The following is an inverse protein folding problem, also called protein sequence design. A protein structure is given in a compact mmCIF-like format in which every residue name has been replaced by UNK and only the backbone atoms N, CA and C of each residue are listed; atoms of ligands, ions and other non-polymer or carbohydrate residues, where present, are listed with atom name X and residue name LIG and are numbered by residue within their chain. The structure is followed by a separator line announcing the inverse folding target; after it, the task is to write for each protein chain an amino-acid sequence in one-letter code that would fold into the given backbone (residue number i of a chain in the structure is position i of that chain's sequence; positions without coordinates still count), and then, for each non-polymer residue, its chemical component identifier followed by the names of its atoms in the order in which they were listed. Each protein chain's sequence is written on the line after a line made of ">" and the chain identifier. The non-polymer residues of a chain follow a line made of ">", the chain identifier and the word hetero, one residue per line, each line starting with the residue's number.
data_IF_240817773804
#
_entry.id   IF_240817773804
#
_cell.length_a   1.000
_cell.length_b   1.000
_cell.length_c   1.000
_cell.angle_alpha   90.00
_cell.angle_beta   90.00
_cell.angle_gamma   90.00
#
_symmetry.space_group_name_H-M   'P 1'
#
loop_
_entity.id
_entity.type
_entity.pdbx_description
1 polymer ?
#
# COMPACT_ATOMS: atom_id res chain seq x y z
N UNK A 1 11.16 2.48 62.98
CA UNK A 1 11.86 2.36 63.73
C UNK A 1 13.32 2.12 62.93
N UNK A 2 14.39 1.17 63.12
CA UNK A 2 15.68 0.59 62.73
C UNK A 2 15.62 0.40 61.24
N UNK A 3 16.53 0.79 60.32
CA UNK A 3 18.08 0.92 60.26
C UNK A 3 18.62 -0.45 60.44
N UNK A 4 19.76 -0.64 59.57
CA UNK A 4 20.88 -1.54 59.13
C UNK A 4 20.41 -2.01 57.31
N UNK A 5 22.27 -1.64 56.44
CA UNK A 5 23.11 -1.84 57.41
C UNK A 5 23.79 -3.15 57.04
N UNK A 6 24.83 -2.91 56.37
CA UNK A 6 26.30 -4.50 56.52
C UNK A 6 26.34 -4.91 54.68
N UNK A 7 27.23 -4.71 54.10
CA UNK A 7 28.64 -4.25 54.01
C UNK A 7 29.83 -5.47 54.36
N UNK A 8 31.24 -5.52 53.46
CA UNK A 8 31.73 -6.01 53.92
C UNK A 8 32.00 -7.87 53.77
N UNK A 9 32.96 -8.50 53.38
CA UNK A 9 34.36 -8.72 52.76
C UNK A 9 34.58 -8.87 51.54
N UNK A 10 35.77 -9.21 50.81
CA UNK A 10 37.56 -8.36 50.91
C UNK A 10 38.12 -9.93 50.97
N UNK A 11 38.60 -9.89 49.63
CA UNK A 11 39.78 -10.70 49.56
C UNK A 11 40.82 -10.28 47.85
N UNK A 12 41.38 -9.29 47.66
CA UNK A 12 43.09 -10.10 47.61
C UNK A 12 43.19 -10.68 46.63
N UNK A 13 44.37 -11.12 46.00
CA UNK A 13 45.92 -10.94 46.04
C UNK A 13 46.46 -10.10 44.95
N UNK A 14 47.84 -8.98 45.35
CA UNK A 14 48.72 -8.73 44.87
C UNK A 14 49.94 -9.14 44.72
N UNK A 15 50.60 -8.85 43.16
CA UNK A 15 51.94 -8.38 42.57
C UNK A 15 52.56 -7.99 41.25
N UNK A 16 53.33 -7.41 40.48
CA UNK A 16 54.48 -6.00 41.50
C UNK A 16 55.76 -5.89 40.68
N UNK A 17 55.87 -4.94 40.28
CA UNK A 17 56.93 -4.84 39.20
C UNK A 17 56.35 -3.47 38.32
N UNK A 18 56.95 -2.25 38.02
CA UNK A 18 57.87 -1.13 38.35
C UNK A 18 59.24 -1.93 37.10
N UNK A 19 59.46 -0.82 35.78
CA UNK A 19 60.58 -0.26 35.65
C UNK A 19 60.56 0.89 34.35
N UNK A 20 61.38 1.74 34.36
CA UNK A 20 61.57 2.39 33.45
C UNK A 20 60.72 3.14 33.06
N UNK A 21 60.71 4.43 32.44
CA UNK A 21 62.46 5.49 32.37
C UNK A 21 61.67 7.20 32.11
N UNK A 22 62.05 8.36 33.02
CA UNK A 22 62.00 9.00 32.69
C UNK A 22 63.00 10.01 32.14
N UNK A 23 62.40 10.38 30.73
CA UNK A 23 63.56 11.16 30.27
C UNK A 23 62.91 12.61 29.84
N UNK A 24 63.92 13.95 30.52
CA UNK A 24 63.33 15.16 29.97
C UNK A 24 64.10 15.88 29.11
N UNK A 25 63.37 17.32 28.35
CA UNK A 25 64.28 17.93 27.95
C UNK A 25 65.74 18.31 27.08
N UNK A 26 66.08 17.29 26.54
CA UNK A 26 67.26 17.60 26.05
C UNK A 26 66.98 17.43 23.99
N UNK A 27 66.01 18.12 23.87
CA UNK A 27 66.19 18.32 22.13
C UNK A 27 65.93 19.63 21.61
N UNK A 28 66.32 20.67 22.17
CA UNK A 28 65.87 21.82 22.01
C UNK A 28 67.09 22.84 21.68
N UNK A 29 68.02 22.43 22.09
CA UNK A 29 69.54 23.57 21.95
C UNK A 29 70.16 23.06 21.06
N UNK A 30 70.52 22.34 20.46
CA UNK A 30 71.91 21.46 19.38
C UNK A 30 71.52 21.13 18.27
N UNK A 31 70.98 22.45 17.85
CA UNK A 31 71.02 22.96 16.12
C UNK A 31 71.49 24.03 15.75
N UNK A 32 71.40 25.04 16.67
CA UNK A 32 72.09 26.16 16.27
C UNK A 32 73.77 26.31 15.96
N UNK A 33 74.20 26.91 15.37
CA UNK A 33 76.14 26.91 15.03
C UNK A 33 76.50 25.18 14.16
N UNK A 34 75.55 25.67 13.00
CA UNK A 34 76.00 24.23 11.89
C UNK A 34 76.19 25.30 10.91
N UNK A 35 76.49 26.69 10.37
CA UNK A 35 76.46 28.13 9.64
C UNK A 35 77.72 28.17 8.81
N UNK A 36 78.25 26.93 8.05
CA UNK A 36 79.05 27.87 6.62
C UNK A 36 79.04 26.76 5.50
N UNK A 37 78.88 26.81 4.25
CA UNK A 37 79.04 26.21 3.00
C UNK A 37 79.06 25.04 2.90
N UNK A 38 77.59 24.72 2.82
CA UNK A 38 77.66 23.67 1.63
C UNK A 38 76.60 23.94 0.64
N UNK A 39 77.41 23.91 -0.60
CA UNK A 39 76.86 25.07 -1.93
C UNK A 39 75.55 23.78 -2.23
N UNK A 40 74.62 25.46 -2.66
CA UNK A 40 73.33 24.48 -3.64
C UNK A 40 73.73 23.52 -4.39
N UNK A 41 73.15 22.34 -3.89
CA UNK A 41 72.60 21.38 -5.64
C UNK A 41 71.40 20.62 -5.06
N UNK A 42 70.62 21.60 -4.89
CA UNK A 42 69.21 21.00 -4.90
C UNK A 42 68.86 20.21 -6.42
N UNK A 43 69.03 19.62 -6.74
CA UNK A 43 68.77 18.40 -7.77
C UNK A 43 67.32 18.53 -6.93
N UNK A 44 66.42 19.06 -7.07
CA UNK A 44 64.90 19.33 -6.67
C UNK A 44 64.03 18.45 -8.14
N UNK A 45 63.94 17.40 -8.25
CA UNK A 45 63.14 16.61 -9.35
C UNK A 45 62.26 17.70 -9.92
N UNK A 46 62.20 18.40 -10.57
CA UNK A 46 61.38 19.82 -11.14
C UNK A 46 60.15 18.89 -11.86
N UNK A 47 59.05 19.34 -11.20
CA UNK A 47 57.58 18.17 -11.33
C UNK A 47 57.77 19.62 -12.89
N UNK A 48 57.57 19.01 -14.16
CA UNK A 48 57.42 19.06 -15.25
C UNK A 48 56.05 20.29 -15.27
N UNK A 49 55.75 21.10 -15.93
CA UNK A 49 54.61 21.83 -16.27
C UNK A 49 53.04 21.31 -16.87
N UNK A 50 53.68 19.96 -17.83
CA UNK A 50 52.80 18.92 -18.35
C UNK A 50 52.58 17.94 -17.31
N UNK A 51 53.28 17.82 -16.31
CA UNK A 51 52.51 16.76 -15.26
C UNK A 51 51.75 17.87 -14.16
N UNK A 52 51.93 18.85 -14.06
CA UNK A 52 51.31 19.71 -13.07
C UNK A 52 49.49 19.69 -13.77
N UNK A 53 49.75 20.33 -15.31
CA UNK A 53 48.42 20.37 -16.06
C UNK A 53 47.68 18.65 -15.93
N UNK A 54 48.28 17.79 -16.46
CA UNK A 54 47.62 16.55 -16.11
C UNK A 54 46.81 15.91 -14.95
N UNK A 55 47.71 16.78 -13.71
CA UNK A 55 46.61 16.60 -12.13
C UNK A 55 45.90 17.58 -12.01
N UNK A 56 45.79 18.75 -13.24
CA UNK A 56 44.84 19.77 -12.73
C UNK A 56 43.80 19.10 -13.68
N UNK A 57 43.66 18.58 -14.97
CA UNK A 57 42.69 18.12 -15.67
C UNK A 57 42.07 16.83 -15.11
N UNK A 58 42.68 16.09 -13.92
CA UNK A 58 42.24 14.75 -13.54
C UNK A 58 41.28 15.46 -12.46
N UNK A 59 41.39 16.68 -11.52
CA UNK A 59 40.98 17.16 -10.65
C UNK A 59 39.23 17.51 -11.45
N UNK A 60 39.97 18.74 -12.24
CA UNK A 60 38.39 19.33 -13.28
C UNK A 60 37.50 17.84 -13.48
N UNK A 61 38.00 16.90 -14.15
CA UNK A 61 37.57 15.64 -14.21
C UNK A 61 36.30 15.28 -13.26
N UNK A 62 37.23 15.56 -12.18
CA UNK A 62 36.22 15.04 -10.86
C UNK A 62 35.83 15.98 -10.39
N UNK A 63 35.74 16.86 -10.16
CA UNK A 63 34.51 18.49 -9.94
C UNK A 63 33.41 17.77 -11.18
N UNK A 64 34.01 17.42 -12.38
CA UNK A 64 32.61 17.65 -13.28
C UNK A 64 32.09 16.40 -12.52
N UNK A 65 32.61 14.92 -12.25
CA UNK A 65 31.53 14.08 -11.56
C UNK A 65 30.95 14.43 -10.38
N UNK A 66 31.27 14.91 -9.64
CA UNK A 66 30.95 15.70 -8.46
C UNK A 66 29.92 16.60 -8.56
N UNK A 67 29.53 17.66 -9.27
CA UNK A 67 28.84 18.31 -9.68
C UNK A 67 27.69 17.93 -10.21
N UNK A 68 27.50 16.46 -11.21
CA UNK A 68 26.89 15.70 -11.89
C UNK A 68 25.79 15.22 -10.27
N UNK A 69 26.62 14.38 -9.32
CA UNK A 69 26.40 14.26 -7.87
C UNK A 69 25.98 15.00 -7.29
N UNK A 70 25.61 16.04 -7.16
CA UNK A 70 25.30 17.06 -6.61
C UNK A 70 24.01 17.61 -7.46
N UNK A 71 24.05 17.26 -8.60
CA UNK A 71 22.71 17.64 -9.70
C UNK A 71 21.87 16.27 -9.61
N UNK A 72 22.00 15.00 -9.52
CA UNK A 72 21.50 13.62 -9.08
C UNK A 72 21.32 13.48 -7.64
N UNK A 73 21.62 14.41 -6.61
CA UNK A 73 21.13 13.88 -5.68
C UNK A 73 19.74 15.65 -5.18
N UNK A 74 19.73 16.50 -6.08
CA UNK A 74 19.07 17.31 -5.65
C UNK A 74 17.84 16.63 -6.86
N UNK A 75 17.92 16.33 -7.83
CA UNK A 75 17.25 15.92 -8.33
C UNK A 75 15.95 14.48 -7.39
N UNK A 76 16.80 13.97 -6.77
CA UNK A 76 16.37 12.77 -5.80
C UNK A 76 15.76 13.28 -5.08
N UNK A 77 16.07 14.38 -4.23
CA UNK A 77 15.58 14.90 -3.45
C UNK A 77 13.89 15.90 -3.85
N UNK A 78 13.93 16.59 -4.83
CA UNK A 78 12.48 16.76 -5.76
C UNK A 78 11.72 15.52 -5.97
N UNK A 79 12.05 14.36 -6.79
CA UNK A 79 11.45 13.54 -6.80
C UNK A 79 10.17 13.02 -5.04
N UNK A 80 11.26 13.20 -4.00
CA UNK A 80 11.20 12.45 -3.03
C UNK A 80 10.25 13.26 -2.49
N UNK A 81 10.49 14.89 -2.22
CA UNK A 81 9.65 15.88 -1.86
C UNK A 81 7.96 15.93 -2.55
N UNK A 82 8.28 15.30 -4.25
CA UNK A 82 7.04 15.23 -4.68
C UNK A 82 6.20 13.98 -4.30
N UNK A 83 6.46 13.00 -3.87
CA UNK A 83 6.38 11.86 -3.17
C UNK A 83 5.68 12.42 -1.95
N UNK A 84 6.40 12.70 -0.95
CA UNK A 84 5.94 13.46 0.25
C UNK A 84 4.50 14.49 -0.03
N UNK A 85 4.36 15.22 -1.21
CA UNK A 85 2.82 15.63 -1.53
C UNK A 85 2.01 15.13 -1.66
N UNK A 86 2.08 13.85 -2.43
CA UNK A 86 0.99 12.93 -3.23
C UNK A 86 0.91 12.06 -1.91
N UNK A 87 1.82 11.28 -0.83
CA UNK A 87 1.33 11.34 0.36
C UNK A 87 0.92 11.57 1.41
N UNK A 88 0.65 12.92 1.71
CA UNK A 88 -0.03 13.99 2.48
C UNK A 88 -1.47 14.33 2.36
N UNK A 89 -1.23 14.25 0.48
CA UNK A 89 -2.91 14.30 0.14
C UNK A 89 -3.87 13.38 0.41
N UNK A 90 -2.94 12.01 0.11
CA UNK A 90 -3.32 10.41 0.05
C UNK A 90 -3.45 10.41 1.92
N UNK A 91 -2.72 10.90 2.61
CA UNK A 91 -3.39 10.77 4.29
C UNK A 91 -4.30 11.42 4.76
N UNK A 92 -4.23 12.74 4.04
CA UNK A 92 -5.65 13.90 4.15
C UNK A 92 -6.84 13.21 3.59
N UNK A 93 -6.64 13.10 2.53
CA UNK A 93 -7.89 12.24 2.42
C UNK A 93 -8.27 10.75 3.33
N UNK A 94 -7.83 9.54 3.54
CA UNK A 94 -8.11 8.62 4.45
C UNK A 94 -8.17 8.61 5.55
N UNK A 95 -7.43 9.75 6.42
CA UNK A 95 -8.21 10.55 7.64
C UNK A 95 -9.53 11.02 7.76
N UNK A 96 -9.70 11.22 6.77
CA UNK A 96 -11.30 11.61 6.01
C UNK A 96 -12.24 10.84 6.30
N UNK A 97 -11.90 9.85 4.85
CA UNK A 97 -12.87 8.64 4.75
C UNK A 97 -12.69 7.34 5.81
N UNK A 98 -11.71 7.55 6.90
CA UNK A 98 -12.15 6.93 8.28
C UNK A 98 -12.74 7.82 9.41
N UNK A 99 -12.97 9.36 9.30
CA UNK A 99 -13.47 9.58 10.10
C UNK A 99 -14.72 9.74 9.83
N UNK A 100 -15.62 9.74 8.15
CA UNK A 100 -16.85 9.13 8.26
C UNK A 100 -17.52 8.01 8.22
N UNK A 101 -16.01 6.96 8.00
CA UNK A 101 -15.91 5.80 8.23
C UNK A 101 -16.89 5.60 10.07
N UNK A 102 -15.99 6.00 11.09
CA UNK A 102 -16.15 6.25 12.71
C UNK A 102 -17.52 6.90 13.04
N UNK A 103 -17.88 7.78 11.79
CA UNK A 103 -19.24 8.60 12.21
C UNK A 103 -20.79 7.56 11.53
N UNK A 104 -20.24 6.74 11.01
CA UNK A 104 -21.30 5.69 10.41
C UNK A 104 -21.15 5.03 11.56
N UNK A 105 -19.97 4.43 12.59
CA UNK A 105 -20.35 3.30 13.15
C UNK A 105 -21.68 3.76 14.01
N UNK A 106 -21.71 4.96 14.37
CA UNK A 106 -23.22 5.51 15.53
C UNK A 106 -24.44 5.61 14.68
N UNK A 107 -24.16 5.09 13.26
CA UNK A 107 -25.68 4.56 12.39
C UNK A 107 -25.50 3.06 12.54
N UNK A 108 -24.85 2.15 12.19
CA UNK A 108 -25.17 0.74 12.55
C UNK A 108 -25.09 0.30 13.56
N UNK A 109 -24.53 0.79 14.52
CA UNK A 109 -24.99 0.51 16.07
C UNK A 109 -26.58 0.31 16.24
N UNK A 110 -27.02 1.58 15.10
CA UNK A 110 -28.74 1.46 15.69
C UNK A 110 -29.12 1.01 14.60
N UNK A 111 -28.72 0.44 13.85
CA UNK A 111 -29.40 -0.75 13.08
C UNK A 111 -29.11 -2.26 13.71
N UNK A 112 -27.95 -2.34 14.11
CA UNK A 112 -27.91 -3.16 15.10
C UNK A 112 -28.58 -3.63 16.64
N UNK A 113 -28.66 -2.62 16.81
CA UNK A 113 -29.31 -2.60 18.11
C UNK A 113 -31.28 -2.93 17.57
N UNK A 114 -31.49 -2.24 16.77
CA UNK A 114 -32.90 -2.39 15.89
C UNK A 114 -33.11 -3.82 15.33
N UNK A 115 -31.69 -4.46 14.53
CA UNK A 115 -31.51 -5.76 14.31
C UNK A 115 -31.45 -6.89 15.49
N UNK A 116 -31.04 -6.48 16.45
CA UNK A 116 -31.14 -7.39 17.71
C UNK A 116 -32.34 -7.14 18.67
N UNK A 117 -33.31 -6.36 18.78
CA UNK A 117 -34.66 -5.83 19.26
C UNK A 117 -35.46 -7.18 18.22
N UNK A 118 -35.47 -7.01 16.69
CA UNK A 118 -36.34 -8.21 16.45
C UNK A 118 -35.48 -9.71 16.02
N UNK A 119 -34.69 -9.83 16.52
CA UNK A 119 -33.75 -11.20 16.31
C UNK A 119 -34.78 -12.05 17.76
N UNK A 120 -34.06 -10.97 19.08
CA UNK A 120 -35.40 -11.51 20.10
C UNK A 120 -36.63 -11.47 20.05
N UNK A 121 -37.39 -10.53 19.23
CA UNK A 121 -38.99 -10.48 19.52
C UNK A 121 -38.94 -11.99 18.37
N UNK A 122 -38.07 -12.17 17.35
CA UNK A 122 -38.59 -13.34 16.42
C UNK A 122 -38.38 -14.76 17.20
N UNK A 123 -37.14 -14.71 18.31
CA UNK A 123 -36.59 -16.02 18.75
C UNK A 123 -38.46 -16.50 20.25
N UNK A 124 -38.87 -15.26 20.58
CA UNK A 124 -39.74 -15.27 21.36
C UNK A 124 -41.24 -16.10 20.21
N UNK A 125 -41.40 -15.42 18.89
CA UNK A 125 -41.94 -16.69 18.04
C UNK A 125 -41.87 -17.97 17.61
N UNK A 126 -40.70 -18.30 17.66
CA UNK A 126 -39.99 -19.59 17.43
C UNK A 126 -40.55 -20.34 18.41
N UNK A 127 -40.11 -19.95 19.65
CA UNK A 127 -40.22 -20.54 21.44
C UNK A 127 -41.68 -20.88 21.24
N UNK A 128 -42.42 -19.79 21.25
CA UNK A 128 -44.19 -19.70 21.51
C UNK A 128 -44.81 -20.97 20.28
N UNK A 129 -44.35 -21.13 18.73
CA UNK A 129 -44.60 -22.13 18.09
C UNK A 129 -44.04 -23.73 18.31
N UNK A 130 -42.84 -23.71 18.51
CA UNK A 130 -42.17 -24.60 18.85
C UNK A 130 -43.01 -25.05 20.42
N UNK A 131 -43.71 -24.72 21.01
CA UNK A 131 -44.37 -24.91 22.58
C UNK A 131 -45.67 -25.44 21.77
N UNK A 132 -46.25 -24.42 21.20
CA UNK A 132 -47.40 -24.66 20.46
C UNK A 132 -47.33 -26.06 19.91
N UNK A 133 -46.41 -26.78 18.85
CA UNK A 133 -46.34 -27.83 18.22
C UNK A 133 -46.34 -29.03 19.25
N UNK A 134 -45.27 -29.19 20.14
CA UNK A 134 -44.95 -29.66 21.05
C UNK A 134 -45.89 -30.29 22.18
N UNK A 135 -47.04 -29.20 22.69
CA UNK A 135 -47.73 -29.79 22.97
C UNK A 135 -49.55 -30.36 21.75
N UNK A 136 -49.61 -29.92 20.81
CA UNK A 136 -50.58 -30.53 19.66
C UNK A 136 -49.87 -32.07 19.35
N UNK A 137 -48.74 -31.90 19.65
CA UNK A 137 -48.07 -33.52 19.63
C UNK A 137 -48.34 -34.80 20.50
N UNK A 138 -47.95 -33.85 21.84
CA UNK A 138 -48.18 -34.74 22.94
C UNK A 138 -49.76 -35.34 22.77
N UNK A 139 -50.77 -33.88 23.15
CA UNK A 139 -52.33 -34.44 22.26
C UNK A 139 -52.56 -35.57 21.98
N UNK A 140 -52.29 -35.40 20.29
CA UNK A 140 -52.28 -35.94 19.35
C UNK A 140 -51.36 -37.78 19.34
N UNK A 141 -50.57 -37.50 20.30
CA UNK A 141 -50.06 -38.78 20.86
C UNK A 141 -50.59 -39.46 21.60
N UNK A 142 -51.40 -39.11 22.79
CA UNK A 142 -52.40 -39.33 23.76
C UNK A 142 -53.42 -39.62 23.39
N UNK A 143 -54.29 -39.22 22.23
CA UNK A 143 -55.29 -39.68 21.06
C UNK A 143 -55.21 -40.96 20.47
N UNK A 144 -54.14 -41.12 19.92
CA UNK A 144 -53.40 -42.17 19.43
C UNK A 144 -53.23 -43.23 20.09
N UNK A 145 -52.96 -43.15 21.46
CA UNK A 145 -52.66 -43.81 21.70
C UNK A 145 -53.82 -44.75 22.71
N UNK A 146 -54.95 -43.98 23.01
CA UNK A 146 -56.28 -44.30 23.22
C UNK A 146 -56.95 -44.90 22.69
N UNK A 147 -56.66 -44.43 21.05
CA UNK A 147 -57.61 -45.49 20.10
C UNK A 147 -57.05 -46.75 20.21
N UNK A 148 -55.47 -46.98 20.23
CA UNK A 148 -55.04 -48.73 20.31
C UNK A 148 -55.15 -49.42 21.51
N UNK A 149 -55.19 -48.90 22.55
CA UNK A 149 -55.40 -49.40 23.98
C UNK A 149 -56.97 -49.94 23.98
N UNK A 150 -57.59 -49.05 23.56
CA UNK A 150 -59.33 -49.54 23.53
C UNK A 150 -60.20 -50.07 22.34
N UNK A 151 -58.48 -50.73 21.12
CA UNK A 151 -59.37 -51.57 19.93
C UNK A 151 -60.03 -51.09 19.12
N UNK A 152 -59.47 -50.83 17.61
CA UNK A 152 -60.44 -50.80 16.64
C UNK A 152 -62.03 -51.36 16.61
N UNK A 153 -62.57 -52.28 17.01
CA UNK A 153 -63.84 -52.54 17.23
C UNK A 153 -65.04 -51.52 17.78
N UNK A 154 -64.17 -50.82 19.01
CA UNK A 154 -65.10 -49.78 19.53
C UNK A 154 -65.92 -49.10 19.12
N UNK A 155 -65.82 -47.94 18.08
CA UNK A 155 -66.58 -47.69 17.21
C UNK A 155 -67.73 -48.10 16.39
N UNK A 156 -67.58 -49.50 15.78
CA UNK A 156 -68.69 -50.41 15.25
C UNK A 156 -69.42 -50.51 16.59
N UNK A 157 -69.08 -51.43 17.65
CA UNK A 157 -69.58 -51.51 19.21
C UNK A 157 -70.60 -50.63 19.35
N UNK A 158 -69.70 -49.38 19.91
CA UNK A 158 -70.60 -47.95 20.17
C UNK A 158 -72.12 -48.14 18.79
N UNK A 159 -71.89 -48.20 17.89
CA UNK A 159 -73.48 -48.34 16.95
C UNK A 159 -73.60 -49.63 17.68
N UNK A 160 -73.56 -50.57 17.91
CA UNK A 160 -74.24 -51.89 17.41
C UNK A 160 -74.82 -52.01 19.33
N UNK A 161 -74.24 -50.96 20.03
CA UNK A 161 -74.81 -51.14 21.54
C UNK A 161 -76.10 -49.92 21.33
N UNK A 162 -76.37 -49.43 20.42
CA UNK A 162 -77.78 -48.38 20.06
C UNK A 162 -79.00 -49.11 20.67
N UNK A 163 -79.41 -48.24 21.34
CA UNK A 163 -80.97 -48.45 21.90
C UNK A 163 -82.29 -48.45 20.97
N UNK A 164 -81.72 -47.78 20.10
CA UNK A 164 -82.91 -47.54 18.87
C UNK A 164 -81.86 -46.11 17.96
N UNK A 165 -82.66 -45.88 16.88
CA UNK A 165 -82.72 -45.57 15.67
C UNK A 165 -82.13 -43.88 16.04
N UNK A 166 -82.63 -43.28 16.69
CA UNK A 166 -82.26 -41.83 17.27
C UNK A 166 -80.93 -41.95 18.12
N UNK A 167 -80.60 -42.78 19.22
CA UNK A 167 -79.03 -42.95 19.50
C UNK A 167 -78.44 -43.62 18.88
N UNK A 168 -78.57 -44.36 17.83
CA UNK A 168 -77.83 -44.83 16.14
C UNK A 168 -77.22 -43.27 15.90
N UNK A 169 -78.27 -42.77 14.82
CA UNK A 169 -78.18 -41.45 14.66
C UNK A 169 -76.99 -40.42 15.18
N UNK A 170 -77.17 -40.12 16.83
CA UNK A 170 -76.62 -39.32 17.35
C UNK A 170 -75.07 -40.03 18.14
N UNK A 171 -75.23 -41.04 17.84
CA UNK A 171 -73.77 -41.63 18.36
C UNK A 171 -72.92 -41.65 17.09
N UNK A 172 -73.57 -41.96 15.40
CA UNK A 172 -72.83 -41.95 14.42
C UNK A 172 -72.66 -40.06 14.44
N UNK A 173 -73.00 -39.55 14.91
CA UNK A 173 -72.63 -37.53 14.33
C UNK A 173 -71.86 -37.36 15.79
N UNK A 174 -71.37 -38.29 16.56
CA UNK A 174 -70.82 -37.49 17.71
C UNK A 174 -69.22 -38.13 17.40
N UNK A 175 -69.11 -39.85 16.57
CA UNK A 175 -68.02 -40.11 15.78
C UNK A 175 -67.76 -39.03 14.99
N UNK A 176 -68.47 -38.93 13.72
CA UNK A 176 -68.10 -38.16 13.10
C UNK A 176 -67.29 -36.57 13.73
N UNK A 177 -68.45 -35.92 14.29
CA UNK A 177 -67.57 -34.69 15.41
C UNK A 177 -66.12 -35.30 15.41
N UNK A 178 -66.48 -36.34 16.57
CA UNK A 178 -64.56 -36.81 16.91
C UNK A 178 -63.58 -37.06 15.94
N UNK A 179 -64.05 -37.79 14.60
CA UNK A 179 -62.61 -37.72 13.51
C UNK A 179 -63.19 -35.85 12.79
N UNK A 180 -63.45 -35.21 12.65
CA UNK A 180 -63.84 -34.41 12.15
C UNK A 180 -62.88 -32.94 13.34
N UNK A 181 -63.03 -33.57 14.89
CA UNK A 181 -61.76 -32.41 15.77
C UNK A 181 -60.47 -33.16 15.37
N UNK A 182 -60.15 -34.70 15.63
CA UNK A 182 -59.08 -35.49 15.49
C UNK A 182 -58.29 -34.67 14.09
N UNK A 183 -59.10 -34.57 12.60
CA UNK A 183 -58.41 -34.09 11.67
C UNK A 183 -57.98 -32.40 11.86
N UNK A 184 -58.83 -31.67 12.73
CA UNK A 184 -58.58 -30.39 13.11
C UNK A 184 -57.56 -29.95 13.55
N UNK A 185 -57.44 -30.93 14.68
CA UNK A 185 -56.05 -30.70 15.47
C UNK A 185 -54.46 -31.54 14.36
N UNK A 186 -54.44 -32.59 13.11
CA UNK A 186 -53.21 -32.43 12.28
C UNK A 186 -53.38 -31.23 11.71
N UNK A 187 -54.81 -30.79 11.04
CA UNK A 187 -54.61 -29.60 10.22
C UNK A 187 -53.68 -28.66 11.01
N UNK A 188 -54.07 -28.45 12.16
CA UNK A 188 -53.74 -26.84 12.98
C UNK A 188 -52.17 -27.29 13.46
N UNK A 189 -51.90 -28.90 13.41
CA UNK A 189 -50.19 -29.51 13.87
C UNK A 189 -49.23 -28.85 12.92
N UNK A 190 -49.87 -29.00 11.33
CA UNK A 190 -49.16 -29.09 10.18
C UNK A 190 -48.87 -28.14 9.98
N UNK A 191 -50.08 -26.84 10.70
CA UNK A 191 -50.11 -25.54 10.19
C UNK A 191 -48.63 -24.41 10.59
N UNK A 192 -48.58 -25.26 12.20
CA UNK A 192 -47.89 -24.50 13.53
C UNK A 192 -46.69 -25.18 13.37
N UNK A 193 -46.25 -26.38 12.60
CA UNK A 193 -44.88 -26.74 12.23
C UNK A 193 -44.40 -25.90 11.58
N UNK A 194 -45.25 -25.93 10.16
CA UNK A 194 -44.41 -24.84 8.85
C UNK A 194 -44.48 -23.43 9.44
N UNK A 195 -45.60 -22.73 10.49
CA UNK A 195 -44.75 -21.23 11.27
C UNK A 195 -43.87 -21.22 11.83
N UNK A 196 -43.60 -22.54 12.66
CA UNK A 196 -42.14 -22.50 13.55
C UNK A 196 -40.69 -22.68 12.66
N UNK A 197 -40.70 -23.19 11.67
CA UNK A 197 -39.83 -23.33 10.88
C UNK A 197 -39.67 -22.25 9.98
N UNK A 198 -40.56 -21.65 9.53
CA UNK A 198 -40.39 -20.06 9.10
C UNK A 198 -39.77 -19.28 10.00
N UNK A 199 -40.20 -19.00 10.98
CA UNK A 199 -39.74 -17.81 11.57
C UNK A 199 -38.43 -18.73 12.61
N UNK A 200 -38.13 -19.96 12.79
CA UNK A 200 -36.23 -20.54 12.54
C UNK A 200 -35.90 -20.07 11.82
N UNK A 201 -36.47 -20.43 10.35
CA UNK A 201 -35.15 -19.68 8.84
C UNK A 201 -35.28 -18.01 9.10
N UNK A 202 -36.59 -17.48 9.40
CA UNK A 202 -36.11 -15.94 9.56
C UNK A 202 -35.05 -15.50 10.61
N UNK A 203 -34.91 -15.82 11.54
CA UNK A 203 -34.24 -16.27 12.82
C UNK A 203 -32.65 -16.20 12.18
N UNK A 204 -32.65 -17.20 11.64
CA UNK A 204 -31.00 -17.67 10.78
C UNK A 204 -31.07 -16.56 10.22
N UNK A 205 -31.74 -16.11 9.07
CA UNK A 205 -31.06 -15.13 8.51
C UNK A 205 -31.03 -13.47 8.65
N UNK A 206 -31.67 -13.39 9.63
CA UNK A 206 -31.51 -11.82 10.46
C UNK A 206 -30.18 -12.42 11.35
N UNK A 207 -29.69 -13.06 11.61
CA UNK A 207 -28.56 -13.44 12.88
C UNK A 207 -26.99 -13.30 11.34
N UNK A 208 -27.69 -13.61 10.51
CA UNK A 208 -26.23 -13.78 9.24
C UNK A 208 -26.18 -12.30 8.73
N UNK A 209 -26.99 -12.15 8.52
CA UNK A 209 -27.18 -10.75 8.22
C UNK A 209 -26.13 -9.65 9.25
N UNK A 210 -26.34 -9.72 10.43
CA UNK A 210 -25.37 -9.29 11.48
C UNK A 210 -24.64 -9.53 11.61
N UNK A 211 -24.38 -10.67 11.44
CA UNK A 211 -22.85 -10.88 11.42
C UNK A 211 -22.15 -10.73 10.65
N UNK A 212 -22.37 -10.28 9.11
CA UNK A 212 -22.42 -9.88 8.07
C UNK A 212 -21.81 -8.65 8.14
N UNK A 213 -22.74 -7.61 8.81
CA UNK A 213 -23.03 -6.42 8.97
C UNK A 213 -21.83 -6.03 9.78
N UNK A 214 -21.35 -6.98 10.80
CA UNK A 214 -20.45 -6.34 11.89
C UNK A 214 -19.01 -6.47 11.53
N UNK A 215 -18.81 -7.91 10.71
CA UNK A 215 -17.68 -8.01 9.87
C UNK A 215 -17.47 -6.88 8.99
N UNK A 216 -18.05 -7.01 7.80
CA UNK A 216 -17.51 -5.88 7.25
C UNK A 216 -17.40 -4.78 7.66
N UNK A 217 -18.47 -4.05 8.34
CA UNK A 217 -17.45 -2.77 8.86
C UNK A 217 -16.33 -2.88 9.58
N UNK A 218 -16.02 -4.07 10.24
CA UNK A 218 -15.02 -4.18 11.39
C UNK A 218 -13.57 -4.27 9.95
N UNK A 219 -13.88 -5.30 8.88
CA UNK A 219 -12.40 -4.78 8.48
C UNK A 219 -12.26 -3.56 7.27
N UNK A 220 -13.57 -3.02 7.31
CA UNK A 220 -13.15 -1.35 6.55
C UNK A 220 -12.68 -0.66 7.19
N UNK A 221 -12.77 -0.48 8.42
CA UNK A 221 -11.84 0.13 9.45
C UNK A 221 -10.34 -0.36 9.28
N UNK A 222 -10.15 -1.65 9.58
CA UNK A 222 -9.03 -1.98 9.66
C UNK A 222 -8.34 -2.17 8.49
N UNK A 223 -8.90 -2.22 7.30
CA UNK A 223 -8.22 -1.92 6.29
C UNK A 223 -7.89 0.06 6.17
N UNK A 224 -8.42 0.84 6.79
CA UNK A 224 -8.03 2.35 6.39
C UNK A 224 -6.57 2.42 7.09
N UNK A 225 -7.05 1.80 8.61
CA UNK A 225 -5.87 1.65 9.12
C UNK A 225 -4.43 1.47 8.83
N UNK A 226 -4.82 0.41 8.15
CA UNK A 226 -3.29 -0.37 7.60
C UNK A 226 -3.26 0.60 6.29
N UNK A 227 -3.85 1.24 5.44
CA UNK A 227 -3.65 2.09 4.31
C UNK A 227 -2.59 3.38 4.97
N UNK A 228 -3.41 4.10 6.29
CA UNK A 228 -3.03 4.94 6.91
C UNK A 228 -1.63 4.72 7.44
N UNK A 229 -1.27 3.42 8.09
CA UNK A 229 0.18 2.81 8.43
C UNK A 229 1.34 2.91 7.11
N UNK A 230 0.51 2.17 6.13
CA UNK A 230 1.27 2.39 4.85
C UNK A 230 1.77 3.54 4.04
N UNK A 231 0.82 4.63 3.98
CA UNK A 231 1.18 5.88 3.71
C UNK A 231 2.63 6.29 4.58
N UNK A 232 1.95 6.54 5.65
CA UNK A 232 3.14 6.90 7.08
C UNK A 232 4.34 6.69 7.03
N UNK A 233 4.32 5.22 6.40
CA UNK A 233 5.69 4.40 6.29
C UNK A 233 6.56 5.20 5.39
N UNK A 234 5.67 5.25 4.09
CA UNK A 234 6.31 5.95 2.92
C UNK A 234 6.55 6.68 3.11
N UNK A 235 6.09 7.53 3.38
CA UNK A 235 6.33 9.67 4.19
C UNK A 235 7.64 9.33 5.05
N UNK A 236 7.94 8.50 5.61
CA UNK A 236 9.23 8.61 6.56
C UNK A 236 10.34 8.00 5.95
N UNK A 237 10.35 7.18 4.72
CA UNK A 237 11.49 6.40 3.66
C UNK A 237 11.48 8.43 2.76
N UNK A 238 10.14 8.64 2.69
CA UNK A 238 10.72 9.80 1.69
C UNK A 238 11.38 10.85 2.29
N UNK A 239 11.30 11.03 3.44
CA UNK A 239 11.77 12.08 4.37
C UNK A 239 13.63 11.62 4.47
N UNK A 240 13.48 10.00 4.81
CA UNK A 240 14.88 9.54 4.67
C UNK A 240 15.51 9.67 3.90
N UNK A 241 14.94 9.79 2.47
CA UNK A 241 15.51 10.11 0.83
C UNK A 241 15.92 11.74 0.74
N UNK A 242 15.27 12.31 1.35
CA UNK A 242 15.38 13.60 1.66
C UNK A 242 16.93 13.72 2.21
N UNK A 243 16.86 13.43 3.28
CA UNK A 243 18.09 13.91 4.01
C UNK A 243 19.59 13.43 3.76
N UNK A 244 19.47 12.27 3.15
CA UNK A 244 19.99 11.54 2.24
C UNK A 244 21.02 12.50 1.03
N UNK A 245 19.51 12.57 0.35
CA UNK A 245 19.84 13.80 -0.85
C UNK A 245 20.70 15.27 -0.55
N UNK A 246 20.56 15.33 0.81
CA UNK A 246 20.98 17.12 1.18
C UNK A 246 22.25 16.71 1.35
N UNK A 247 22.86 15.40 2.58
CA UNK A 247 23.84 15.04 2.90
C UNK A 247 25.07 14.84 1.80
N UNK A 248 24.17 14.03 0.84
CA UNK A 248 25.11 13.51 -0.17
C UNK A 248 25.40 14.90 -1.14
N UNK A 249 24.89 16.22 -1.56
CA UNK A 249 24.55 16.69 -2.16
C UNK A 249 25.76 18.24 -1.38
N UNK A 250 25.99 17.92 0.04
CA UNK A 250 26.92 19.15 0.62
C UNK A 250 28.07 18.38 0.60
N UNK A 251 28.01 16.98 1.26
CA UNK A 251 29.20 15.96 1.02
C UNK A 251 29.96 16.07 -0.55
N UNK A 252 29.39 16.93 -1.74
CA UNK A 252 29.66 16.65 -2.85
C UNK A 252 29.88 18.12 -3.43
N UNK A 253 29.37 19.08 -2.63
CA UNK A 253 29.65 20.25 -2.64
C UNK A 253 30.99 20.66 -1.94
N UNK A 254 30.90 20.03 -0.67
CA UNK A 254 32.63 20.13 0.15
C UNK A 254 33.96 19.88 -0.90
N UNK A 255 33.85 18.50 -1.59
CA UNK A 255 34.64 18.15 -2.58
C UNK A 255 34.79 18.65 -3.65
N UNK A 256 33.79 19.48 -4.31
CA UNK A 256 34.15 20.31 -4.99
C UNK A 256 34.85 21.50 -5.04
N UNK A 257 34.51 22.28 -3.62
CA UNK A 257 35.19 23.42 -2.99
C UNK A 257 36.82 23.10 -2.69
N UNK A 258 36.76 21.78 -2.24
CA UNK A 258 38.42 21.11 -1.68
C UNK A 258 39.13 21.05 -3.27
N UNK A 259 38.59 20.63 -4.44
CA UNK A 259 39.27 20.56 -5.72
C UNK A 259 38.85 21.51 -6.21
N UNK A 260 38.31 22.72 -6.06
CA UNK A 260 39.01 24.33 -6.60
C UNK A 260 40.07 24.78 -6.46
N UNK A 261 40.09 24.42 -5.05
CA UNK A 261 41.20 25.07 -4.24
C UNK A 261 42.67 24.53 -4.15
N UNK A 262 42.34 22.99 -4.71
CA UNK A 262 43.52 22.14 -5.44
C UNK A 262 43.89 22.69 -6.92
N UNK A 263 42.67 22.89 -7.44
CA UNK A 263 42.75 22.96 -8.46
C UNK A 263 43.67 24.55 -8.91
N UNK A 264 43.21 25.77 -8.66
CA UNK A 264 43.75 27.13 -8.52
C UNK A 264 45.52 27.15 -7.25
N UNK A 265 45.29 26.39 -7.03
CA UNK A 265 46.86 25.98 -6.53
C UNK A 265 47.84 25.38 -6.87
N UNK A 266 47.16 24.50 -8.08
CA UNK A 266 48.04 24.23 -9.52
C UNK A 266 48.38 24.91 -10.27
N UNK A 267 47.36 25.50 -10.34
CA UNK A 267 46.98 26.65 -11.81
C UNK A 267 48.71 27.51 -11.28
N UNK A 268 49.37 27.88 -10.02
CA UNK A 268 50.11 29.41 -9.80
C UNK A 268 51.48 28.79 -9.94
N UNK A 269 51.10 27.20 -9.91
CA UNK A 269 52.36 25.83 -9.56
C UNK A 269 52.91 25.76 -10.84
N UNK A 270 51.89 25.82 -12.15
CA UNK A 270 51.96 25.55 -13.75
C UNK A 270 52.42 26.62 -14.15
N UNK A 271 52.18 27.80 -13.68
CA UNK A 271 52.57 29.45 -13.84
C UNK A 271 54.15 29.26 -13.78
N UNK A 272 54.28 29.50 -12.12
CA UNK A 272 55.76 28.92 -11.81
C UNK A 272 56.88 27.94 -12.51
N UNK A 273 56.25 26.94 -12.96
CA UNK A 273 56.87 25.71 -14.09
C UNK A 273 57.23 26.24 -14.86
N UNK A 274 56.34 26.55 -15.59
CA UNK A 274 56.68 27.48 -17.48
C UNK A 274 57.46 28.49 -16.93
N UNK A 275 57.64 29.74 -16.38
CA UNK A 275 58.59 30.77 -15.94
C UNK A 275 60.01 30.07 -15.39
N UNK A 276 59.99 28.76 -14.90
CA UNK A 276 60.88 28.35 -15.04
C UNK A 276 61.50 27.45 -16.59
N UNK A 277 60.92 26.75 -16.80
CA UNK A 277 61.31 25.96 -17.60
C UNK A 277 61.49 26.65 -19.20
N UNK A 278 60.93 28.03 -18.83
CA UNK A 278 61.38 28.88 -20.48
C UNK A 278 63.36 29.89 -19.65
N UNK A 279 62.98 30.06 -18.52
CA UNK A 279 64.11 30.56 -18.14
C UNK A 279 65.42 29.30 -18.30
N UNK A 280 65.34 28.02 -17.89
CA UNK A 280 66.03 26.80 -18.54
C UNK A 280 66.22 26.67 -19.50
N UNK A 281 65.12 26.96 -20.67
CA UNK A 281 65.23 26.94 -22.64
C UNK A 281 66.12 28.20 -22.92
N UNK A 282 65.80 29.25 -22.19
CA UNK A 282 66.54 30.65 -22.48
C UNK A 282 68.08 30.51 -21.90
N UNK A 283 68.44 29.65 -21.02
CA UNK A 283 69.54 29.43 -20.54
C UNK A 283 70.35 28.86 -20.99
N UNK A 284 70.10 27.30 -21.59
CA UNK A 284 70.02 26.44 -22.67
C UNK A 284 70.51 26.70 -24.24
N UNK A 285 69.85 27.86 -24.34
CA UNK A 285 70.15 28.53 -25.79
C UNK A 285 71.26 29.36 -25.61
N UNK A 286 71.39 30.21 -24.59
CA UNK A 286 72.41 30.73 -24.28
C UNK A 286 73.88 29.91 -23.92
N UNK A 287 73.80 29.16 -23.64
CA UNK A 287 75.12 28.42 -23.47
C UNK A 287 75.32 27.36 -24.35
N UNK A 288 73.95 27.00 -25.56
CA UNK A 288 74.23 26.38 -26.88
C UNK A 288 74.40 28.02 -27.77
N UNK A 289 74.36 28.78 -27.57
CA UNK A 289 74.42 29.47 -28.25
C UNK A 289 76.72 30.45 -28.10
N UNK A 290 76.40 30.16 -26.76
CA UNK A 290 77.76 30.27 -26.64
C UNK A 290 79.01 29.42 -26.72
N UNK A 291 78.47 27.78 -26.99
CA UNK A 291 78.83 26.80 -27.31
C UNK A 291 79.31 26.99 -28.69
N UNK A 292 78.21 27.14 -29.70
CA UNK A 292 78.15 27.84 -30.98
C UNK A 292 79.27 29.08 -31.56
N UNK A 293 78.91 29.83 -30.34
CA UNK A 293 80.03 30.91 -31.07
C UNK A 293 81.02 30.74 -30.95
N UNK A 294 82.14 29.85 -29.70
CA UNK A 294 83.23 28.81 -29.32
C UNK A 294 83.39 28.04 -30.71
N UNK A 295 82.30 27.67 -30.89
CA UNK A 295 82.44 26.48 -32.48
C UNK A 295 82.35 27.29 -33.54
N UNK A 296 81.62 28.32 -33.44
CA UNK A 296 81.88 29.25 -34.77
C UNK A 296 83.27 30.12 -34.85
N UNK A 297 83.87 30.19 -33.29
CA UNK A 297 84.91 31.06 -33.84
C UNK A 297 86.01 29.43 -35.07
N UNK A 298 86.00 28.54 -33.92
CA UNK A 298 87.06 27.42 -34.59
C UNK A 298 86.81 27.44 -35.79
N UNK A 299 85.30 28.03 -36.09
CA UNK A 299 84.84 27.41 -37.42
C UNK A 299 84.79 28.73 -38.04
N UNK A 300 85.14 29.98 -37.67
CA UNK A 300 85.59 30.61 -39.20
C UNK A 300 86.88 30.28 -38.54
N UNK A 301 87.91 29.63 -38.38
CA UNK A 301 88.86 29.22 -38.43
C UNK A 301 89.32 28.22 -39.67
N UNK A 302 87.87 27.37 -39.94
CA UNK A 302 88.31 26.49 -40.81
C UNK A 302 86.23 26.32 -41.85
N UNK A 303 86.05 27.27 -42.16
CA UNK A 303 84.28 27.86 -42.83
C UNK A 303 84.76 29.60 -43.58
N UNK A 304 85.72 29.49 -43.53
CA UNK A 304 86.63 30.87 -44.71
C UNK A 304 86.49 29.45 -46.02
N UNK A 305 86.35 28.18 -45.40
CA UNK A 305 86.39 27.36 -46.45
C UNK A 305 84.83 26.84 -46.25
N UNK A 306 84.25 27.08 -47.75
CA UNK A 306 82.60 26.68 -47.93
C UNK A 306 81.25 27.73 -47.67
N UNK A 307 81.37 28.65 -47.80
CA UNK A 307 80.05 28.68 -48.13
C UNK A 307 78.52 28.09 -49.30
N UNK A 308 77.81 27.72 -48.69
CA UNK A 308 76.96 27.20 -49.53
C UNK A 308 75.00 26.94 -49.12
N UNK A 309 74.42 27.75 -49.25
CA UNK A 309 72.83 27.27 -49.14
C UNK A 309 72.25 26.31 -47.93
N UNK A 310 70.83 26.87 -48.19
CA UNK A 310 69.37 26.97 -48.34
C UNK A 310 68.49 26.89 -47.83
N UNK A 311 67.70 27.68 -48.17
CA UNK A 311 65.92 27.11 -47.74
C UNK A 311 65.28 25.92 -47.81
N UNK A 312 64.02 25.56 -47.28
CA UNK A 312 62.85 26.50 -46.66
C UNK A 312 61.41 25.81 -46.86
N UNK A 313 60.36 25.90 -45.64
CA UNK A 313 58.69 25.55 -45.66
C UNK A 313 58.93 25.12 -44.58
N UNK A 314 57.16 24.39 -44.04
CA UNK A 314 55.73 24.82 -44.66
C UNK A 314 55.28 23.08 -45.16
N UNK A 315 53.90 23.10 -44.65
CA UNK A 315 53.05 23.69 -44.03
C UNK A 315 51.92 22.44 -44.05
N UNK A 316 50.70 22.53 -43.20
CA UNK A 316 49.26 21.77 -43.02
C UNK A 316 49.32 20.32 -42.89
N UNK A 317 47.84 20.02 -42.81
CA UNK A 317 46.77 20.67 -43.03
C UNK A 317 45.09 19.22 -42.56
N UNK A 318 44.03 19.60 -42.18
CA UNK A 318 43.14 18.42 -42.23
C UNK A 318 42.88 17.29 -41.88
N UNK A 319 41.61 16.96 -41.29
CA UNK A 319 39.90 17.30 -41.67
C UNK A 319 38.82 16.22 -41.60
N UNK A 320 37.46 16.79 -41.07
CA UNK A 320 36.71 15.67 -41.37
C UNK A 320 36.03 15.21 -39.92
N UNK A 321 34.84 14.99 -39.31
CA UNK A 321 33.17 14.63 -39.92
C UNK A 321 33.30 13.49 -40.59
N UNK A 322 31.77 12.56 -40.07
CA UNK A 322 30.15 13.34 -40.07
C UNK A 322 29.49 11.57 -39.34
N UNK A 323 28.30 12.04 -38.47
CA UNK A 323 26.85 12.13 -38.90
C UNK A 323 26.37 11.63 -37.73
N UNK A 324 25.18 10.72 -37.94
CA UNK A 324 23.91 10.80 -37.03
C UNK A 324 23.35 9.44 -36.71
N UNK A 325 22.01 9.03 -37.07
CA UNK A 325 20.81 9.48 -36.46
C UNK A 325 20.06 8.11 -35.66
N UNK A 326 18.91 8.81 -35.42
CA UNK A 326 17.28 8.44 -35.26
C UNK A 326 17.10 7.11 -33.59
N UNK A 327 16.15 6.84 -33.70
CA UNK A 327 14.09 7.33 -34.44
C UNK A 327 13.52 6.78 -33.15
N UNK A 328 11.84 7.01 -33.18
CA UNK A 328 10.40 6.85 -32.63
C UNK A 328 10.43 5.70 -31.45
N UNK A 329 9.17 5.12 -31.59
CA UNK A 329 7.52 5.55 -31.55
C UNK A 329 6.84 5.32 -29.73
N UNK A 330 5.58 5.39 -30.31
CA UNK A 330 4.26 5.64 -30.51
C UNK A 330 3.40 6.23 -29.48
N UNK A 331 1.98 5.62 -29.28
CA UNK A 331 0.73 5.56 -28.43
C UNK A 331 -0.44 4.56 -28.76
N UNK A 332 -1.22 4.76 -27.45
CA UNK A 332 -2.76 4.24 -27.16
C UNK A 332 -4.21 5.24 -27.29
N UNK A 333 -4.77 4.51 -27.74
CA UNK A 333 -6.51 5.45 -27.41
C UNK A 333 -7.31 4.07 -26.70
N UNK A 334 -8.73 4.26 -26.64
CA UNK A 334 -9.34 3.96 -25.70
C UNK A 334 -10.51 2.77 -25.69
N UNK A 335 -11.04 2.63 -24.40
CA UNK A 335 -12.03 1.77 -24.33
C UNK A 335 -13.77 1.82 -24.55
N UNK A 336 -14.23 0.59 -25.06
CA UNK A 336 -15.85 0.97 -25.54
C UNK A 336 -16.74 1.27 -24.37
N UNK A 337 -18.20 1.37 -24.80
CA UNK A 337 -19.13 2.00 -24.15
C UNK A 337 -19.93 1.04 -23.45
N UNK A 338 -20.17 0.98 -21.95
CA UNK A 338 -20.84 0.39 -20.84
C UNK A 338 -22.21 1.12 -20.86
N UNK A 339 -23.32 0.73 -20.65
CA UNK A 339 -24.63 0.75 -20.20
C UNK A 339 -25.35 0.29 -19.18
N UNK A 340 -25.15 0.95 -18.09
CA UNK A 340 -26.04 0.58 -16.88
C UNK A 340 -26.81 -0.46 -16.49
N UNK A 341 -28.00 -0.90 -17.79
CA UNK A 341 -28.77 -1.97 -17.80
C UNK A 341 -28.24 -3.04 -18.42
N UNK A 342 -26.70 -3.04 -18.84
CA UNK A 342 -26.31 -4.24 -19.07
C UNK A 342 -25.55 -4.68 -17.59
N UNK A 343 -24.86 -3.78 -17.08
CA UNK A 343 -24.25 -3.94 -15.18
C UNK A 343 -25.32 -4.61 -14.79
N UNK A 344 -26.14 -4.32 -14.71
CA UNK A 344 -27.19 -4.77 -13.98
C UNK A 344 -27.69 -6.62 -14.35
N UNK A 345 -28.09 -6.27 -15.53
CA UNK A 345 -28.17 -7.54 -16.26
C UNK A 345 -26.98 -8.87 -15.99
N UNK A 346 -25.66 -8.03 -15.85
CA UNK A 346 -24.55 -9.31 -15.61
C UNK A 346 -24.76 -9.28 -13.84
N UNK A 347 -24.52 -8.27 -13.12
CA UNK A 347 -24.81 -8.67 -11.88
C UNK A 347 -25.95 -9.80 -11.35
N UNK A 348 -27.46 -9.63 -11.97
CA UNK A 348 -28.24 -10.60 -11.83
C UNK A 348 -27.93 -12.38 -12.06
N UNK A 349 -26.97 -12.89 -12.89
CA UNK A 349 -26.71 -13.64 -12.96
C UNK A 349 -25.93 -14.61 -12.36
N UNK A 350 -24.99 -13.55 -11.08
CA UNK A 350 -24.91 -14.36 -10.05
C UNK A 350 -25.62 -14.54 -8.50
N UNK A 351 -26.85 -14.74 -8.57
CA UNK A 351 -28.20 -14.57 -7.66
C UNK A 351 -27.55 -16.28 -7.82
N UNK A 352 -27.59 -16.56 -6.01
CA UNK A 352 -27.55 -17.90 -5.66
C UNK A 352 -26.14 -18.42 -5.55
N UNK A 353 -24.45 -17.48 -6.03
CA UNK A 353 -23.78 -17.78 -5.90
C UNK A 353 -23.12 -17.64 -4.27
N UNK A 354 -22.42 -17.90 -3.65
CA UNK A 354 -22.25 -17.81 -2.26
C UNK A 354 -21.40 -16.16 -2.41
N UNK A 355 -21.51 -15.55 -0.44
CA UNK A 355 -21.23 -14.60 0.22
C UNK A 355 -19.34 -15.36 0.44
N UNK A 356 -18.85 -14.37 0.51
CA UNK A 356 -17.36 -15.18 1.25
C UNK A 356 -16.48 -13.39 1.61
N UNK A 357 -16.55 -12.87 2.94
CA UNK A 357 -15.67 -12.49 3.30
C UNK A 357 -14.33 -11.89 2.58
N UNK A 358 -14.31 -10.95 2.01
CA UNK A 358 -12.37 -10.60 1.29
C UNK A 358 -12.75 -10.96 0.19
N UNK A 359 -14.08 -11.75 -0.66
CA UNK A 359 -13.80 -12.21 -1.76
C UNK A 359 -14.24 -11.38 -2.98
N UNK A 360 -13.71 -11.63 -3.78
CA UNK A 360 -13.92 -11.16 -5.45
C UNK A 360 -13.84 -11.77 -6.21
N UNK A 361 -15.10 -13.03 -6.14
CA UNK A 361 -15.22 -14.35 -7.38
C UNK A 361 -16.49 -14.26 -7.55
N UNK A 362 -17.16 -13.65 -8.37
CA UNK A 362 -18.37 -13.98 -8.78
C UNK A 362 -18.99 -15.31 -9.01
N UNK A 363 -18.55 -16.68 -8.77
CA UNK A 363 -18.88 -17.82 -8.59
C UNK A 363 -18.70 -18.40 -7.27
N UNK A 364 -16.95 -18.47 -6.83
CA UNK A 364 -16.53 -18.66 -6.04
C UNK A 364 -16.82 -18.03 -4.60
N UNK A 365 -17.03 -16.64 -4.76
CA UNK A 365 -17.25 -15.78 -3.51
C UNK A 365 -16.89 -14.66 -3.65
N UNK A 366 -17.88 -13.59 -2.99
CA UNK A 366 -17.65 -11.88 -3.04
C UNK A 366 -18.51 -11.63 -1.86
N UNK A 367 -17.75 -10.68 -1.02
CA UNK A 367 -18.61 -9.68 -0.35
C UNK A 367 -19.26 -8.27 -0.96
N UNK A 368 -20.19 -7.36 -0.14
CA UNK A 368 -20.53 -6.64 -0.88
C UNK A 368 -19.88 -5.77 -2.09
N UNK A 369 -18.38 -4.89 -1.33
CA UNK A 369 -17.92 -4.60 -2.22
C UNK A 369 -16.89 -5.03 -3.06
N UNK A 370 -16.73 -6.35 -3.08
CA UNK A 370 -15.87 -6.85 -4.04
C UNK A 370 -17.12 -7.61 -4.68
N UNK A 371 -17.77 -8.07 -4.60
CA UNK A 371 -19.32 -8.31 -5.39
C UNK A 371 -19.29 -7.20 -6.52
N UNK A 372 -19.61 -5.39 -6.41
CA UNK A 372 -19.76 -4.82 -7.10
C UNK A 372 -18.13 -4.43 -8.05
N UNK A 373 -16.82 -4.61 -7.26
CA UNK A 373 -15.39 -4.14 -8.06
C UNK A 373 -15.82 -5.25 -9.02
N UNK A 374 -16.23 -6.66 -8.92
CA UNK A 374 -15.97 -7.78 -9.88
C UNK A 374 -17.20 -7.48 -11.30
N UNK A 375 -17.86 -7.13 -10.76
CA UNK A 375 -19.39 -6.49 -11.96
C UNK A 375 -18.61 -5.54 -12.51
N UNK A 376 -18.11 -4.47 -11.98
CA UNK A 376 -18.00 -3.31 -13.00
C UNK A 376 -16.55 -3.44 -13.61
N UNK A 377 -15.55 -4.02 -13.37
CA UNK A 377 -14.06 -4.57 -13.45
C UNK A 377 -14.82 -5.24 -15.05
N UNK A 378 -15.58 -5.98 -14.72
CA UNK A 378 -15.38 -7.03 -16.73
C UNK A 378 -16.38 -6.04 -17.47
N UNK A 379 -16.98 -4.82 -17.46
CA UNK A 379 -17.20 -3.52 -18.33
C UNK A 379 -16.04 -2.87 -18.17
N UNK A 380 -14.74 -3.01 -17.46
CA UNK A 380 -13.82 -2.30 -18.37
C UNK A 380 -13.73 -0.60 -16.73
N UNK A 381 -14.54 -1.08 -16.21
CA UNK A 381 -14.69 0.23 -15.33
C UNK A 381 -14.11 -0.09 -14.05
N UNK A 382 -13.31 0.82 -13.19
CA UNK A 382 -12.23 0.63 -12.25
C UNK A 382 -12.96 1.73 -11.52
N UNK A 383 -13.42 0.84 -10.29
CA UNK A 383 -14.12 1.55 -8.81
C UNK A 383 -13.19 0.59 -7.75
N UNK A 384 -13.82 1.65 -6.35
CA UNK A 384 -12.37 1.36 -5.30
C UNK A 384 -13.10 -0.16 -4.70
N UNK A 385 -12.48 -0.43 -3.65
CA UNK A 385 -12.70 -1.92 -2.92
C UNK A 385 -13.52 -1.95 -1.65
N UNK A 386 -13.42 -0.67 -1.26
CA UNK A 386 -14.70 -0.78 0.23
C UNK A 386 -15.73 -0.55 -0.17
N UNK A 387 -17.00 -0.89 0.82
CA UNK A 387 -18.56 -0.19 0.30
C UNK A 387 -18.39 1.22 0.53
N UNK A 388 -17.56 1.77 1.44
CA UNK A 388 -17.51 3.55 1.76
C UNK A 388 -17.03 4.30 0.98
N UNK A 389 -16.20 3.67 0.11
CA UNK A 389 -15.55 4.57 -0.99
C UNK A 389 -16.40 4.42 -2.40
N UNK A 390 -17.00 3.69 -2.56
CA UNK A 390 -17.42 3.38 -3.48
C UNK A 390 -19.47 3.99 -3.16
N UNK A 391 -19.38 4.37 -1.61
CA UNK A 391 -20.53 5.48 -1.47
C UNK A 391 -19.77 7.15 -1.42
N UNK A 392 -18.99 6.98 -2.51
CA UNK A 392 -18.08 8.58 -3.06
C UNK A 392 -17.91 8.74 -3.85
N UNK A 393 -18.07 8.08 -4.75
CA UNK A 393 -17.59 8.19 -6.64
C UNK A 393 -18.92 8.90 -7.16
N UNK A 394 -18.93 9.08 -8.51
CA UNK A 394 -19.72 9.02 -9.24
C UNK A 394 -20.56 10.80 -9.18
N UNK A 395 -21.86 10.58 -10.25
CA UNK A 395 -23.04 11.24 -9.27
C UNK A 395 -24.19 10.99 -8.44
N UNK A 396 -24.16 12.07 -7.03
CA UNK A 396 -25.44 11.46 -6.55
C UNK A 396 -26.93 11.81 -7.31
N UNK A 397 -27.57 10.83 -6.68
CA UNK A 397 -28.62 10.86 -7.35
C UNK A 397 -29.36 10.26 -6.12
N UNK A 398 -31.19 10.45 -5.92
CA UNK A 398 -32.23 9.74 -5.08
C UNK A 398 -32.61 8.56 -5.90
N UNK A 399 -33.14 7.93 -5.44
CA UNK A 399 -33.80 6.49 -5.39
C UNK A 399 -34.98 6.85 -6.36
N UNK A 400 -35.44 6.99 -6.12
CA UNK A 400 -37.08 8.09 -7.02
C UNK A 400 -36.44 8.31 -8.52
N UNK A 401 -34.71 8.56 -8.56
CA UNK A 401 -34.30 8.92 -10.08
C UNK A 401 -33.11 7.85 -10.41
N UNK A 402 -32.77 7.07 -9.52
CA UNK A 402 -31.74 5.61 -9.96
C UNK A 402 -31.93 5.17 -10.98
N UNK A 403 -31.31 4.13 -11.56
CA UNK A 403 -31.09 3.65 -13.05
C UNK A 403 -30.51 2.14 -12.82
N UNK A 404 -31.10 1.15 -13.46
CA UNK A 404 -30.25 0.12 -13.46
C UNK A 404 -29.07 0.32 -13.59
N UNK A 405 -27.73 -0.30 -12.46
CA UNK A 405 -26.62 -0.10 -12.87
C UNK A 405 -25.72 1.13 -12.07
N UNK A 406 -26.78 1.61 -11.35
CA UNK A 406 -25.98 3.05 -10.07
C UNK A 406 -26.25 1.48 -9.05
N UNK A 407 -25.35 2.28 -8.11
CA UNK A 407 -25.08 1.91 -6.47
C UNK A 407 -25.74 2.52 -5.33
N UNK A 408 -26.67 1.43 -4.82
CA UNK A 408 -27.00 2.17 -3.79
C UNK A 408 -26.37 1.79 -2.70
N UNK A 409 -26.10 2.56 -1.51
CA UNK A 409 -25.39 2.40 -0.77
C UNK A 409 -25.93 2.17 0.48
N UNK A 410 -25.37 2.29 1.76
CA UNK A 410 -26.15 2.35 3.32
C UNK A 410 -24.52 1.71 4.27
N UNK A 411 -24.59 2.08 5.19
CA UNK A 411 -23.49 2.33 6.14
C UNK A 411 -22.93 0.58 6.22
N UNK A 412 -21.65 0.36 5.67
CA UNK A 412 -20.66 -0.17 5.62
C UNK A 412 -21.48 -1.10 5.03
N UNK A 413 -22.15 -1.24 4.08
CA UNK A 413 -22.33 -2.70 2.81
C UNK A 413 -23.38 -1.77 1.14
N UNK A 414 -22.94 -2.45 0.17
CA UNK A 414 -23.23 -1.78 -0.71
C UNK A 414 -24.13 -2.77 -2.00
N UNK A 415 -24.72 -2.49 -2.92
CA UNK A 415 -25.56 -3.32 -3.85
C UNK A 415 -26.11 -2.32 -5.50
N UNK A 416 -26.21 -3.05 -6.43
CA UNK A 416 -26.14 -2.58 -7.59
C UNK A 416 -27.81 -2.70 -7.75
N UNK A 417 -28.44 -1.38 -8.44
CA UNK A 417 -29.76 -1.50 -8.39
C UNK A 417 -30.21 -2.04 -9.36
N UNK A 418 -30.79 -2.66 -9.71
CA UNK A 418 -31.80 -3.45 -10.92
C UNK A 418 -33.10 -3.33 -11.19
N UNK A 419 -33.64 -2.03 -11.19
CA UNK A 419 -34.75 -1.01 -11.45
C UNK A 419 -35.70 -1.31 -10.25
N UNK A 420 -36.91 -1.17 -10.40
CA UNK A 420 -38.36 -1.16 -9.39
C UNK A 420 -38.20 -1.58 -7.92
N UNK A 421 -37.36 -0.79 -7.60
CA UNK A 421 -36.80 -0.28 -5.79
C UNK A 421 -36.22 -1.63 -5.40
N UNK A 422 -35.52 -2.47 -6.61
CA UNK A 422 -34.52 -3.56 -6.16
C UNK A 422 -33.06 -3.32 -5.96
N UNK A 423 -32.32 -4.39 -5.80
CA UNK A 423 -31.44 -4.26 -5.65
C UNK A 423 -30.85 -5.75 -5.58
N UNK A 424 -29.43 -6.07 -6.42
CA UNK A 424 -28.71 -7.36 -6.28
C UNK A 424 -27.62 -6.98 -5.62
N UNK A 425 -27.35 -7.69 -4.67
CA UNK A 425 -26.35 -7.51 -3.99
C UNK A 425 -25.65 -8.75 -2.70
N UNK A 426 -24.59 -9.24 -2.91
CA UNK A 426 -23.85 -10.25 -1.75
C UNK A 426 -24.50 -9.64 -0.18
N UNK A 427 -25.32 -10.74 -0.12
CA UNK A 427 -25.73 -10.27 1.62
C UNK A 427 -25.21 -10.86 2.62
N UNK A 428 -25.24 -12.16 2.76
CA UNK A 428 -24.66 -12.88 4.12
C UNK A 428 -24.30 -13.79 3.51
N UNK A 429 -23.42 -14.59 4.68
CA UNK A 429 -23.02 -15.98 4.16
C UNK A 429 -24.23 -16.97 4.27
N UNK A 430 -25.38 -16.93 4.97
CA UNK A 430 -26.52 -17.71 4.62
C UNK A 430 -27.28 -17.60 3.34
N UNK A 431 -27.29 -16.42 2.94
CA UNK A 431 -28.20 -16.32 1.80
C UNK A 431 -27.71 -15.51 0.10
N UNK A 432 -26.08 -16.07 0.56
CA UNK A 432 -25.07 -15.36 -0.94
C UNK A 432 -25.62 -14.35 -1.37
N UNK A 433 -25.59 -13.74 -2.55
CA UNK A 433 -26.02 -12.65 -3.79
C UNK A 433 -27.51 -13.23 -3.78
N UNK A 434 -28.29 -12.06 -3.38
CA UNK A 434 -29.65 -12.06 -3.88
C UNK A 434 -30.29 -10.65 -3.84
N UNK A 435 -31.72 -11.14 -4.87
CA UNK A 435 -32.56 -9.49 -4.79
C UNK A 435 -33.01 -9.18 -3.48
N UNK A 436 -32.96 -8.07 -3.18
CA UNK A 436 -33.73 -7.46 -2.12
C UNK A 436 -34.30 -5.83 -2.71
N UNK A 437 -35.36 -5.82 -1.75
CA UNK A 437 -35.71 -4.22 -2.41
C UNK A 437 -35.01 -3.42 -1.12
N UNK A 438 -34.21 -2.46 -2.45
CA UNK A 438 -33.36 -1.23 -1.95
C UNK A 438 -33.62 -0.21 -0.96
N UNK A 439 -34.71 -0.67 0.16
CA UNK A 439 -35.36 0.50 1.04
C UNK A 439 -35.34 -0.77 2.70
N UNK A 440 -34.83 -1.78 2.54
CA UNK A 440 -34.50 -2.77 3.26
C UNK A 440 -33.43 -2.50 4.47
N UNK A 441 -32.79 -1.71 4.33
CA UNK A 441 -31.34 -0.82 5.35
C UNK A 441 -31.67 1.15 4.93
N UNK A 442 -31.06 1.04 5.94
CA UNK A 442 -31.21 2.63 5.36
C UNK A 442 -29.96 3.40 4.68
N UNK A 443 -30.89 3.71 3.39
CA UNK A 443 -29.78 3.95 2.43
C UNK A 443 -28.58 4.98 3.02
N UNK A 444 -27.64 5.18 2.84
CA UNK A 444 -26.48 6.48 2.90
C UNK A 444 -26.13 6.98 2.33
N UNK A 445 -26.66 6.66 0.24
CA UNK A 445 -26.65 7.26 -1.07
C UNK A 445 -26.69 6.63 -1.78
N UNK A 446 -27.12 7.34 -3.37
CA UNK A 446 -26.98 6.64 -4.45
C UNK A 446 -26.44 7.25 -5.17
N UNK A 447 -24.98 6.56 -6.10
CA UNK A 447 -24.00 6.92 -6.65
C UNK A 447 -24.47 6.41 -8.24
N UNK A 448 -24.52 7.23 -9.23
CA UNK A 448 -23.75 6.76 -10.65
C UNK A 448 -22.95 7.34 -11.18
N UNK A 449 -22.31 5.86 -11.85
CA UNK A 449 -20.88 5.71 -12.08
C UNK A 449 -20.94 5.85 -13.64
N UNK A 450 -22.07 6.53 -14.22
CA UNK A 450 -22.24 6.38 -15.73
C UNK A 450 -22.95 7.31 -16.53
#
# INVERSE_FOLDING_TARGET
>A
MKRKQGATEWSRVSFAGKAAGRYLSVLLCLFLIAGMLKTTSFFSLATSSRELENRQRKLQNQMEQNRAGITNANQSQEDARQEQGELNEAIGETDRELSEVVANVGLIQKEIDKKQSQIDEIQVKVDEETRKEGQLYAEMKERIRFLFEQGDMRYVQILLEAQNFSDMVNKAAYIQKLYAYDKKQLDAYEKTRKTAAAYQAQLEDEKSELETTLYEHQEEQTHMNQMLAQYRSRYADADARIARAQADAEAYAAKVEEQAQQVDALTDKIAQAKEREEAQRLAEEAKKKAEAEAKARAQQEAEERKRQEGNSGEEGNGGGEEDRPQKEEKTYAPAGSASGTNIANFATQFVGCPYVAGGTSLTNGADCSGFVWAVYKEFGIRVPRTSWSLAMIGQEVSLDTAQPGDLVCYPGHVGIYIGNGCIVHASSARTGIKISNATYRAISSVRRIL
#
